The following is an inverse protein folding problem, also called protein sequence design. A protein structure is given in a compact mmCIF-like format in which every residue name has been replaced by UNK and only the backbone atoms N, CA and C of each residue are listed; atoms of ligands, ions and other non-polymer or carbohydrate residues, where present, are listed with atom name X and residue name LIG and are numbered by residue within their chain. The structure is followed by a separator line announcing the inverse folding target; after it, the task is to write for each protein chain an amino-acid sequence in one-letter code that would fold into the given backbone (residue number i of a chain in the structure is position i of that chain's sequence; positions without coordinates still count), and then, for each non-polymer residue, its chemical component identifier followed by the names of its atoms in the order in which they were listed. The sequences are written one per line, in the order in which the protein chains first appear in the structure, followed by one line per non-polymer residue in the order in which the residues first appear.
data_IF_482897202313
#
_entry.id   IF_482897202313
#
_cell.length_a   1.000
_cell.length_b   1.000
_cell.length_c   1.000
_cell.angle_alpha   90.00
_cell.angle_beta   90.00
_cell.angle_gamma   90.00
#
_symmetry.space_group_name_H-M   'P 1'
#
loop_
_entity.id
_entity.type
_entity.pdbx_description
1 polymer ?
#
# COMPACT_ATOMS: atom_id res chain seq x y z
N UNK A 1 -66.14 -1.02 25.13
CA UNK A 1 -64.87 -2.30 24.46
C UNK A 1 -64.38 -1.88 23.25
N UNK A 2 -63.45 -1.05 23.11
CA UNK A 2 -62.65 0.03 22.27
C UNK A 2 -61.03 -1.25 21.66
N UNK A 3 -60.76 -2.41 20.95
CA UNK A 3 -59.40 -2.87 21.12
C UNK A 3 -58.86 -1.83 20.13
N UNK A 4 -58.05 -1.35 20.53
CA UNK A 4 -56.39 -0.77 19.81
C UNK A 4 -55.62 -1.61 19.03
N UNK A 5 -55.65 -2.12 17.88
CA UNK A 5 -54.80 -2.64 17.33
C UNK A 5 -53.46 -2.11 16.79
N UNK A 6 -52.32 -1.80 17.75
CA UNK A 6 -51.33 -1.50 17.95
C UNK A 6 -50.33 -2.26 16.88
N UNK A 7 -50.23 -1.41 15.85
CA UNK A 7 -48.85 -2.03 14.43
C UNK A 7 -47.57 -1.26 14.79
N UNK A 8 -46.90 -2.37 14.84
CA UNK A 8 -45.30 -2.54 15.14
C UNK A 8 -44.84 -2.22 13.67
N UNK A 9 -44.28 -0.92 13.35
CA UNK A 9 -43.53 -0.67 12.31
C UNK A 9 -42.28 -1.10 12.60
N UNK A 10 -42.33 -2.37 11.71
CA UNK A 10 -40.68 -3.15 11.89
C UNK A 10 -39.71 -1.87 10.53
N UNK A 11 -38.67 -1.16 11.47
CA UNK A 11 -37.55 -0.33 10.31
C UNK A 11 -36.91 -0.91 9.86
N UNK A 12 -37.12 -1.73 8.69
CA UNK A 12 -36.09 -2.53 7.98
C UNK A 12 -34.95 -1.13 7.56
N UNK A 13 -33.73 -1.65 8.31
CA UNK A 13 -32.71 -0.74 7.82
C UNK A 13 -32.43 -1.51 6.91
N UNK A 14 -31.94 -1.31 5.21
CA UNK A 14 -31.31 -1.30 4.22
C UNK A 14 -29.78 -1.56 5.00
N UNK A 15 -29.13 -2.31 4.91
CA UNK A 15 -27.99 -3.26 5.54
C UNK A 15 -26.99 -2.66 3.90
N UNK A 16 -26.34 -1.30 4.09
CA UNK A 16 -25.79 -1.14 3.04
C UNK A 16 -24.84 -2.68 2.84
N UNK A 17 -24.47 -2.65 1.50
CA UNK A 17 -24.03 -4.08 0.83
C UNK A 17 -22.48 -3.96 1.58
N UNK A 18 -22.30 -5.04 2.22
CA UNK A 18 -20.89 -5.41 3.16
C UNK A 18 -19.63 -5.08 2.31
N UNK A 19 -18.40 -3.87 2.03
CA UNK A 19 -17.37 -3.70 1.42
C UNK A 19 -16.61 -5.08 1.70
N UNK A 20 -15.97 -5.89 0.68
CA UNK A 20 -15.27 -6.77 0.57
C UNK A 20 -13.51 -6.38 0.84
N UNK A 21 -12.82 -6.92 1.52
CA UNK A 21 -11.38 -6.55 1.47
C UNK A 21 -10.83 -7.80 1.38
N UNK A 22 -9.76 -7.98 0.70
CA UNK A 22 -9.06 -9.20 -0.25
C UNK A 22 -7.72 -9.17 0.72
N UNK A 23 -7.03 -10.05 1.74
CA UNK A 23 -5.71 -9.43 1.97
C UNK A 23 -4.99 -10.86 1.65
N UNK A 24 -4.40 -10.38 0.61
CA UNK A 24 -3.27 -11.39 -0.16
C UNK A 24 -1.59 -11.05 1.05
N UNK A 25 -1.53 -12.45 1.88
CA UNK A 25 0.01 -11.84 2.45
C UNK A 25 0.73 -13.35 2.03
N UNK A 26 1.98 -13.34 2.59
CA UNK A 26 3.10 -14.62 1.77
C UNK A 26 4.45 -14.05 1.97
N UNK A 27 4.90 -14.95 1.49
CA UNK A 27 6.16 -15.21 1.15
C UNK A 27 7.26 -14.96 1.92
N UNK A 28 8.12 -13.80 1.50
CA UNK A 28 9.42 -14.03 2.70
C UNK A 28 9.02 -13.44 4.07
N UNK A 29 9.36 -14.34 5.53
CA UNK A 29 8.77 -14.58 6.28
C UNK A 29 9.86 -12.80 7.04
N UNK A 30 10.69 -13.09 6.60
CA UNK A 30 11.24 -11.54 7.30
C UNK A 30 10.72 -10.63 7.19
N UNK A 31 9.68 -10.47 6.64
CA UNK A 31 8.47 -8.82 6.79
C UNK A 31 7.11 -9.90 7.63
N UNK A 32 7.62 -10.47 8.27
CA UNK A 32 6.36 -10.88 9.33
C UNK A 32 4.71 -10.84 8.32
N UNK A 33 4.28 -11.32 7.24
CA UNK A 33 3.21 -11.13 6.33
C UNK A 33 1.98 -11.12 7.11
N UNK A 34 1.99 -12.19 8.07
CA UNK A 34 0.97 -12.54 9.27
C UNK A 34 0.61 -11.73 10.21
N UNK A 35 1.57 -11.72 11.04
CA UNK A 35 1.27 -10.35 12.26
C UNK A 35 1.32 -9.15 11.60
N UNK A 36 2.33 -8.59 10.42
CA UNK A 36 1.96 -7.03 10.12
C UNK A 36 0.33 -6.81 9.40
N UNK A 37 -0.35 -7.87 8.52
CA UNK A 37 -1.23 -7.58 8.14
C UNK A 37 -2.58 -8.03 9.34
N UNK A 38 -1.97 -8.80 9.96
CA UNK A 38 -3.06 -8.61 11.13
C UNK A 38 -3.64 -7.64 12.55
N UNK A 39 -2.06 -6.94 12.30
CA UNK A 39 -2.49 -5.31 12.85
C UNK A 39 -3.43 -4.67 12.01
N UNK A 40 -3.76 -4.45 11.06
CA UNK A 40 -4.78 -3.79 10.07
C UNK A 40 -6.04 -4.61 9.93
N UNK A 41 -6.40 -5.53 10.50
CA UNK A 41 -7.71 -6.69 10.64
C UNK A 41 -8.46 -5.79 11.25
N UNK A 42 -8.54 -5.66 12.57
CA UNK A 42 -9.40 -4.95 13.63
C UNK A 42 -9.78 -3.46 12.71
N UNK A 43 -9.45 -2.95 12.17
CA UNK A 43 -9.44 -1.36 12.03
C UNK A 43 -10.66 -1.40 10.47
N UNK A 44 -9.83 -2.45 9.69
CA UNK A 44 -10.55 -2.61 8.42
C UNK A 44 -12.40 -2.92 8.72
N UNK A 45 -12.25 -4.11 9.71
CA UNK A 45 -13.66 -4.31 10.35
C UNK A 45 -14.54 -3.45 11.08
N UNK A 46 -14.16 -2.74 11.51
CA UNK A 46 -14.33 -1.19 12.05
C UNK A 46 -14.81 -0.19 11.50
N UNK A 47 -14.09 -0.67 10.01
CA UNK A 47 -14.71 0.53 8.71
C UNK A 47 -15.51 -0.20 8.46
N UNK A 48 -16.07 -1.26 8.51
CA UNK A 48 -17.11 -1.87 7.41
C UNK A 48 -16.88 -2.95 6.54
N UNK A 49 -15.76 -3.08 6.17
CA UNK A 49 -14.97 -4.26 5.57
C UNK A 49 -15.17 -5.80 5.86
N UNK A 50 -16.17 -6.75 5.57
CA UNK A 50 -15.82 -7.96 5.19
C UNK A 50 -14.20 -8.51 4.77
N UNK A 51 -13.48 -9.24 5.63
CA UNK A 51 -11.83 -9.60 5.44
C UNK A 51 -11.86 -10.70 4.99
N UNK A 52 -11.13 -11.03 4.22
CA UNK A 52 -10.83 -12.59 3.57
C UNK A 52 -9.27 -12.63 3.68
N UNK A 53 -9.02 -13.64 4.19
CA UNK A 53 -7.27 -13.69 3.83
C UNK A 53 -6.47 -14.20 2.93
N UNK A 54 -5.83 -14.33 1.87
CA UNK A 54 -5.07 -15.53 1.42
C UNK A 54 -3.74 -15.79 1.07
N UNK A 55 -2.96 -16.49 1.39
CA UNK A 55 -1.81 -16.81 1.76
C UNK A 55 -0.97 -17.11 -0.03
N UNK A 56 -2.26 -17.02 -1.42
CA UNK A 56 -1.47 -16.69 -2.45
C UNK A 56 -1.90 -16.10 -3.13
N UNK A 57 -1.43 -15.58 -4.27
CA UNK A 57 -2.13 -14.32 -5.55
C UNK A 57 -3.19 -15.58 -6.29
N UNK A 58 -3.59 -17.10 -6.25
CA UNK A 58 -4.16 -17.80 -6.86
C UNK A 58 -5.04 -17.23 -6.97
N UNK A 59 -5.86 -16.54 -6.02
CA UNK A 59 -7.10 -15.89 -5.97
C UNK A 59 -7.73 -15.10 -7.05
N UNK A 60 -6.38 -14.21 -7.39
CA UNK A 60 -6.74 -13.12 -8.28
C UNK A 60 -7.06 -14.22 -9.45
N UNK A 61 -6.68 -15.28 -10.19
CA UNK A 61 -7.63 -15.61 -11.12
C UNK A 61 -9.11 -16.00 -11.18
N UNK A 62 -9.74 -15.73 -9.99
CA UNK A 62 -10.88 -16.21 -9.92
C UNK A 62 -11.70 -14.92 -10.03
N UNK A 63 -11.34 -14.20 -11.39
CA UNK A 63 -12.62 -13.36 -11.50
C UNK A 63 -14.24 -12.95 -11.27
N UNK A 64 -14.89 -13.82 -10.42
CA UNK A 64 -16.47 -13.77 -10.31
C UNK A 64 -16.02 -13.11 -9.09
N UNK A 65 -15.30 -13.55 -8.07
CA UNK A 65 -14.89 -13.51 -6.36
C UNK A 65 -13.86 -12.09 -6.74
N UNK A 66 -13.62 -11.54 -7.55
CA UNK A 66 -12.39 -10.69 -8.06
C UNK A 66 -13.47 -9.50 -7.72
N UNK A 67 -14.42 -9.80 -8.58
CA UNK A 67 -15.26 -8.35 -9.04
C UNK A 67 -16.16 -7.67 -8.19
N UNK A 68 -16.32 -9.20 -6.77
CA UNK A 68 -16.92 -8.14 -5.93
C UNK A 68 -16.33 -7.67 -4.40
N UNK A 69 -14.93 -7.32 -4.85
CA UNK A 69 -13.54 -6.92 -3.96
C UNK A 69 -13.62 -5.73 -4.52
N UNK A 70 -13.72 -4.94 -3.34
CA UNK A 70 -13.30 -3.34 -2.93
C UNK A 70 -12.10 -3.00 -2.77
N UNK A 71 -11.21 -3.83 -2.05
CA UNK A 71 -10.07 -3.49 -1.36
C UNK A 71 -9.11 -4.63 -1.73
N UNK A 72 -8.18 -4.45 -2.54
CA UNK A 72 -6.89 -5.36 -1.91
C UNK A 72 -6.10 -4.66 -1.37
N UNK A 73 -5.73 -6.09 0.06
CA UNK A 73 -4.12 -4.79 0.89
C UNK A 73 -3.65 -6.06 0.82
N UNK A 74 -2.40 -5.72 -0.52
CA UNK A 74 -0.98 -7.13 -1.04
C UNK A 74 -0.34 -6.78 0.12
N UNK A 75 0.45 -7.64 0.49
CA UNK A 75 1.74 -7.82 1.49
C UNK A 75 2.32 -9.63 1.42
N UNK A 76 2.72 -9.76 0.12
CA UNK A 76 3.15 -10.66 -0.53
C UNK A 76 4.44 -10.63 -1.36
N UNK A 77 5.68 -10.51 -0.28
CA UNK A 77 7.16 -10.11 -0.45
C UNK A 77 8.01 -10.96 -1.24
N UNK A 78 8.80 -11.13 -2.35
CA UNK A 78 10.02 -12.11 -3.33
C UNK A 78 8.80 -13.27 -3.97
N UNK A 79 7.43 -13.05 -3.96
CA UNK A 79 6.64 -14.28 -4.43
C UNK A 79 7.14 -13.70 -5.99
N UNK A 80 5.97 -15.22 -6.76
CA UNK A 80 5.71 -14.99 -7.94
C UNK A 80 4.78 -14.92 -8.46
N UNK A 81 4.07 -14.04 -9.50
CA UNK A 81 2.43 -14.11 -9.81
C UNK A 81 2.67 -15.28 -11.26
N UNK A 82 1.19 -16.25 -11.88
CA UNK A 82 1.18 -16.08 -12.51
C UNK A 82 0.33 -15.36 -14.21
N UNK A 83 0.65 -15.36 -15.07
CA UNK A 83 0.51 -14.49 -16.39
C UNK A 83 -1.42 -14.32 -16.26
N UNK A 84 -2.39 -15.67 -15.71
CA UNK A 84 -3.68 -15.57 -15.73
C UNK A 84 -4.15 -14.64 -13.98
N UNK A 85 -2.95 -14.67 -13.12
CA UNK A 85 -3.35 -14.36 -11.50
C UNK A 85 -2.95 -12.71 -11.97
N UNK A 86 -2.23 -12.44 -12.31
CA UNK A 86 -1.94 -10.86 -12.77
C UNK A 86 -3.28 -10.21 -13.83
N UNK A 87 -3.44 -10.93 -14.72
CA UNK A 87 -4.52 -10.55 -15.41
C UNK A 87 -5.40 -10.40 -15.00
N UNK A 88 -6.28 -10.99 -14.14
CA UNK A 88 -7.16 -11.05 -13.21
C UNK A 88 -6.86 -9.88 -11.90
N UNK A 89 -5.79 -9.76 -11.58
CA UNK A 89 -5.78 -8.71 -10.83
C UNK A 89 -5.98 -7.30 -10.94
N UNK A 90 -5.20 -7.20 -12.41
CA UNK A 90 -4.56 -5.97 -13.46
C UNK A 90 -6.21 -5.92 -13.76
N UNK A 91 -7.36 -6.53 -13.93
CA UNK A 91 -8.79 -6.13 -14.62
C UNK A 91 -9.28 -5.38 -13.42
N UNK A 92 -9.40 -6.30 -11.88
CA UNK A 92 -9.69 -5.82 -11.15
C UNK A 92 -10.14 -4.38 -10.81
N UNK A 93 -8.59 -4.18 -10.48
CA UNK A 93 -7.81 -3.20 -10.64
C UNK A 93 -8.40 -1.58 -11.40
N UNK A 94 -8.51 -2.15 -12.91
CA UNK A 94 -9.12 -1.47 -14.02
C UNK A 94 -10.41 -1.38 -13.52
N UNK A 95 -11.18 -2.26 -13.33
CA UNK A 95 -12.75 -1.77 -13.26
C UNK A 95 -13.15 -0.97 -11.44
N UNK A 96 -12.07 -1.14 -11.11
CA UNK A 96 -12.40 0.07 -9.71
C UNK A 96 -12.06 -0.84 -8.61
N UNK A 97 -11.64 -1.61 -8.00
CA UNK A 97 -11.48 -2.31 -7.00
C UNK A 97 -9.68 -1.54 -6.52
N UNK A 98 -9.50 -0.99 -5.16
CA UNK A 98 -8.76 -0.52 -4.88
C UNK A 98 -7.42 -1.54 -4.57
N UNK A 99 -5.83 -0.68 -4.08
CA UNK A 99 -4.78 -2.08 -4.13
C UNK A 99 -4.07 -0.56 -3.17
N UNK A 100 -3.75 -1.41 -1.61
CA UNK A 100 -2.69 -0.80 -1.13
C UNK A 100 -1.69 -1.72 -0.51
N UNK A 101 -0.55 -1.27 0.17
CA UNK A 101 0.11 -2.22 0.98
C UNK A 101 1.58 -1.36 0.76
N UNK A 102 2.51 -2.19 1.72
CA UNK A 102 3.72 -1.55 2.41
C UNK A 102 4.88 -2.05 2.04
N UNK A 103 6.02 -2.07 2.10
CA UNK A 103 7.61 -2.71 1.80
C UNK A 103 7.54 -3.21 0.47
N UNK A 104 8.03 -4.54 1.46
CA UNK A 104 8.30 -5.18 -0.15
C UNK A 104 7.28 -6.48 0.01
N UNK A 105 6.69 -6.29 0.56
CA UNK A 105 4.85 -6.71 0.77
C UNK A 105 4.01 -6.30 -0.74
N UNK A 106 3.99 -5.12 -1.35
CA UNK A 106 3.80 -4.57 -2.22
C UNK A 106 4.55 -3.99 -3.39
N UNK A 107 5.60 -3.12 -3.24
CA UNK A 107 7.05 -2.52 -4.06
C UNK A 107 8.17 -3.92 -4.12
N UNK A 108 7.96 -5.14 -4.06
CA UNK A 108 9.06 -6.19 -3.86
C UNK A 108 8.03 -7.36 -4.05
N UNK A 109 7.13 -7.88 -4.73
CA UNK A 109 6.21 -8.64 -4.60
C UNK A 109 6.46 -9.24 -5.96
N UNK A 110 6.21 -9.16 -6.85
CA UNK A 110 6.48 -9.95 -8.02
C UNK A 110 7.12 -9.93 -9.26
N UNK A 111 8.37 -9.97 -9.04
CA UNK A 111 9.82 -9.31 -9.20
C UNK A 111 9.72 -10.20 -10.64
N UNK A 112 8.99 -11.28 -11.16
CA UNK A 112 8.51 -12.01 -12.27
C UNK A 112 8.11 -11.40 -13.42
N UNK A 113 7.48 -10.38 -12.96
CA UNK A 113 5.90 -9.66 -13.58
C UNK A 113 6.46 -8.13 -13.81
N UNK A 114 6.91 -7.82 -14.79
CA UNK A 114 7.40 -6.54 -15.57
C UNK A 114 5.93 -5.45 -15.29
N UNK A 115 4.97 -6.38 -15.95
CA UNK A 115 3.43 -5.16 -15.76
C UNK A 115 3.05 -5.18 -14.41
N UNK A 116 3.28 -5.82 -13.38
CA UNK A 116 2.72 -5.69 -12.21
C UNK A 116 3.86 -4.44 -11.92
N UNK A 117 5.00 -4.09 -11.93
CA UNK A 117 5.76 -3.21 -11.87
C UNK A 117 5.05 -2.06 -12.03
N UNK A 118 4.83 -1.98 -13.34
CA UNK A 118 4.35 -1.07 -14.17
C UNK A 118 2.92 -0.48 -13.69
N UNK A 119 1.70 -1.54 -12.89
CA UNK A 119 1.14 -1.43 -12.20
C UNK A 119 0.70 -0.40 -11.31
N UNK A 120 1.72 -0.95 -10.51
CA UNK A 120 2.11 0.36 -8.84
C UNK A 120 2.97 1.10 -9.38
N UNK A 121 3.95 1.33 -10.09
CA UNK A 121 4.49 2.28 -10.66
C UNK A 121 5.58 2.45 -9.60
N UNK A 122 5.97 1.46 -9.12
CA UNK A 122 7.93 1.73 -8.43
C UNK A 122 7.53 0.62 -8.15
N UNK A 123 9.50 0.15 -7.73
CA UNK A 123 9.67 -1.28 -7.19
C UNK A 123 10.82 -1.32 -5.92
N UNK A 124 11.21 -2.14 -6.01
CA UNK A 124 12.70 -1.93 -5.06
C UNK A 124 13.54 -2.33 -5.74
N UNK A 125 14.71 -1.41 -5.59
CA UNK A 125 15.37 -1.78 -6.28
C UNK A 125 16.28 -2.34 -5.47
N UNK A 126 17.23 -1.40 -4.19
CA UNK A 126 17.87 -2.00 -3.61
C UNK A 126 17.91 -1.29 -1.93
N UNK A 127 18.61 -1.76 -0.87
CA UNK A 127 18.99 -1.23 0.49
C UNK A 127 20.46 -0.73 0.28
N UNK A 128 20.51 1.01 0.08
CA UNK A 128 21.79 1.39 -0.14
C UNK A 128 21.97 2.25 1.31
N UNK A 129 21.68 1.47 2.43
CA UNK A 129 22.00 1.83 3.64
C UNK A 129 23.67 1.28 4.33
N UNK A 130 23.53 0.55 4.58
CA UNK A 130 25.06 -0.24 4.81
C UNK A 130 26.17 -0.58 4.42
N UNK A 131 27.55 -0.50 4.27
CA UNK A 131 28.03 -0.79 4.07
C UNK A 131 28.71 -2.29 3.69
N UNK A 132 28.52 -3.06 2.49
CA UNK A 132 28.64 -4.90 3.17
C UNK A 132 29.10 -5.78 3.87
N UNK A 133 30.43 -5.10 4.18
CA UNK A 133 31.09 -5.66 5.83
C UNK A 133 30.29 -4.72 6.77
N UNK A 134 29.40 -4.54 7.10
CA UNK A 134 28.66 -3.67 8.09
C UNK A 134 27.38 -4.64 8.24
N UNK A 135 26.63 -5.71 7.19
CA UNK A 135 25.63 -6.52 7.48
C UNK A 135 26.48 -8.08 8.05
N UNK A 136 26.42 -7.76 9.24
CA UNK A 136 26.89 -9.28 9.95
C UNK A 136 25.96 -9.10 10.34
N UNK A 137 25.01 -10.73 10.82
CA UNK A 137 23.59 -10.28 11.52
C UNK A 137 22.58 -11.22 10.68
N UNK A 138 21.63 -10.48 11.68
CA UNK A 138 20.27 -11.10 10.85
C UNK A 138 19.46 -9.63 10.57
N UNK A 139 18.66 -9.42 10.42
CA UNK A 139 17.96 -8.31 10.01
C UNK A 139 17.83 -6.90 9.96
N UNK A 140 18.56 -6.54 11.22
CA UNK A 140 18.98 -5.11 11.55
C UNK A 140 19.52 -4.53 10.92
N UNK A 141 20.45 -5.57 9.53
CA UNK A 141 21.94 -5.38 8.72
C UNK A 141 21.25 -4.07 8.46
N UNK A 142 20.81 -3.71 7.35
CA UNK A 142 20.03 -2.63 6.46
C UNK A 142 19.11 -1.83 7.88
N UNK A 143 18.90 -1.80 8.65
CA UNK A 143 18.67 -0.41 8.94
C UNK A 143 19.47 0.93 9.05
N UNK A 144 18.70 1.69 9.01
CA UNK A 144 19.55 3.15 8.93
C UNK A 144 18.64 4.35 9.35
N UNK A 145 19.13 5.67 10.11
CA UNK A 145 18.33 6.53 10.23
C UNK A 145 18.14 6.98 8.96
N UNK A 146 16.61 7.60 8.83
CA UNK A 146 16.17 8.50 8.07
C UNK A 146 15.54 9.29 8.25
N UNK A 147 14.95 10.03 7.22
CA UNK A 147 13.84 10.87 7.42
C UNK A 147 12.89 10.84 6.60
N UNK A 148 11.69 10.72 6.35
CA UNK A 148 10.70 10.86 5.41
C UNK A 148 10.05 12.21 5.16
N UNK A 149 10.43 12.58 4.16
CA UNK A 149 10.18 14.06 3.84
C UNK A 149 8.65 14.46 3.21
N UNK A 150 8.51 14.83 3.62
CA UNK A 150 6.40 14.79 3.01
C UNK A 150 6.36 16.41 1.56
N UNK A 151 6.18 15.87 0.82
CA UNK A 151 6.01 16.66 -0.19
C UNK A 151 4.68 18.03 -0.48
N UNK A 152 4.63 18.83 -1.15
CA UNK A 152 4.03 20.07 -0.74
C UNK A 152 2.70 19.58 -1.11
N UNK A 153 2.32 18.05 -2.09
CA UNK A 153 1.12 17.56 -2.42
C UNK A 153 0.51 17.25 -1.62
N UNK A 154 1.55 16.43 -0.42
CA UNK A 154 0.90 15.76 0.54
C UNK A 154 0.18 16.61 1.89
N UNK A 155 -0.06 18.03 1.43
CA UNK A 155 -0.12 18.82 2.82
C UNK A 155 -1.85 18.66 2.66
N UNK A 156 -2.43 18.51 1.44
CA UNK A 156 -3.52 18.56 1.32
C UNK A 156 -4.35 17.28 0.81
N UNK A 157 -3.44 16.56 0.84
CA UNK A 157 -3.77 14.79 0.51
C UNK A 157 -4.30 13.96 1.32
N UNK A 158 -5.42 13.40 1.27
CA UNK A 158 -6.14 12.86 2.39
C UNK A 158 -5.48 11.48 3.40
N UNK A 159 -4.44 11.23 2.23
CA UNK A 159 -3.70 10.09 3.18
C UNK A 159 -2.79 10.63 4.25
N UNK A 160 -2.28 11.95 3.75
CA UNK A 160 -1.00 13.02 4.49
C UNK A 160 -1.86 13.74 5.25
N UNK A 161 -2.65 14.39 5.05
CA UNK A 161 -3.00 15.78 5.83
C UNK A 161 -2.34 15.60 6.96
N UNK A 162 -1.77 16.77 7.43
CA UNK A 162 -1.76 16.81 8.72
C UNK A 162 -0.61 16.29 9.34
N UNK A 163 0.58 14.88 8.91
CA UNK A 163 1.44 14.71 8.61
C UNK A 163 2.22 15.73 8.30
N UNK A 164 3.81 15.89 9.21
CA UNK A 164 5.00 16.67 8.93
C UNK A 164 5.42 15.49 8.68
N UNK A 165 7.08 15.69 8.07
CA UNK A 165 8.81 15.11 7.93
C UNK A 165 8.86 14.22 9.33
N UNK A 166 9.07 13.05 9.47
CA UNK A 166 9.07 12.33 10.94
C UNK A 166 10.59 11.38 9.96
N UNK A 167 11.04 11.07 11.48
CA UNK A 167 12.43 10.34 11.44
C UNK A 167 12.21 8.75 11.46
N UNK A 168 12.93 7.99 10.71
CA UNK A 168 12.42 6.45 11.53
C UNK A 168 14.34 5.72 11.01
N UNK A 169 14.11 4.71 11.91
CA UNK A 169 15.45 3.63 12.27
C UNK A 169 15.28 2.43 11.71
N UNK A 170 14.77 2.15 10.49
CA UNK A 170 14.51 0.68 9.16
C UNK A 170 15.29 0.79 7.97
N UNK A 171 14.89 -0.22 7.17
CA UNK A 171 15.21 -0.29 6.24
C UNK A 171 14.93 0.76 5.19
N UNK A 172 15.21 1.46 4.47
CA UNK A 172 15.58 2.60 3.45
C UNK A 172 15.47 1.82 1.94
N UNK A 173 14.70 2.46 1.22
CA UNK A 173 14.46 1.51 -0.43
C UNK A 173 15.26 2.32 -1.49
N UNK A 174 16.44 1.94 -2.27
CA UNK A 174 16.15 2.66 -3.42
C UNK A 174 15.03 2.25 -4.51
N UNK A 175 14.13 3.23 -4.90
CA UNK A 175 12.88 2.88 -5.90
C UNK A 175 13.36 3.11 -6.91
N UNK A 176 12.89 2.42 -7.85
CA UNK A 176 12.84 2.69 -9.52
C UNK A 176 11.26 2.47 -9.50
N UNK A 177 11.03 4.19 -10.04
CA UNK A 177 9.72 4.87 -10.19
C UNK A 177 9.14 5.19 -11.70
N UNK A 178 8.38 4.65 -12.13
CA UNK A 178 7.89 5.60 -13.43
C UNK A 178 7.71 6.98 -13.05
N UNK A 179 7.43 7.81 -14.19
CA UNK A 179 6.58 9.12 -14.41
C UNK A 179 5.13 9.41 -13.73
N UNK A 180 4.41 8.02 -13.43
CA UNK A 180 3.02 8.34 -13.76
C UNK A 180 2.33 7.85 -11.96
N UNK A 181 3.49 8.25 -11.32
CA UNK A 181 2.74 8.10 -10.35
C UNK A 181 2.68 9.59 -8.96
N UNK A 182 1.82 9.71 -8.23
CA UNK A 182 1.69 10.91 -7.46
C UNK A 182 2.76 10.60 -6.23
N UNK A 183 3.66 11.31 -6.14
CA UNK A 183 4.92 11.07 -4.76
C UNK A 183 4.20 12.30 -3.86
N UNK A 184 3.95 11.39 -2.59
CA UNK A 184 3.61 12.10 -1.48
C UNK A 184 4.55 12.82 -0.55
N UNK A 185 5.61 11.70 -0.68
CA UNK A 185 6.85 11.53 0.69
C UNK A 185 7.93 11.05 0.06
N UNK A 186 9.43 11.51 0.15
CA UNK A 186 10.68 10.99 -0.49
C UNK A 186 11.33 10.45 0.29
N UNK A 187 12.25 9.78 0.51
CA UNK A 187 13.84 9.81 1.34
C UNK A 187 15.07 9.88 0.62
N UNK A 188 15.85 10.47 1.09
CA UNK A 188 17.11 11.10 0.57
C UNK A 188 18.19 10.26 1.32
N UNK A 189 19.01 9.15 0.46
CA UNK A 189 20.19 8.70 0.75
C UNK A 189 21.23 9.33 0.99
N UNK A 190 22.49 9.95 1.48
CA UNK A 190 23.42 10.80 0.94
C UNK A 190 24.64 9.77 0.19
N UNK A 191 25.38 10.45 -0.27
CA UNK A 191 26.63 9.70 -0.67
C UNK A 191 27.45 9.63 0.21
N UNK A 192 27.76 8.51 0.70
CA UNK A 192 29.39 8.15 1.52
C UNK A 192 30.65 7.25 1.12
N UNK A 193 31.04 7.83 1.60
CA UNK A 193 33.19 7.23 0.47
C UNK A 193 32.78 5.97 -0.22
N UNK A 194 32.38 4.66 0.64
CA UNK A 194 32.27 3.71 -0.32
C UNK A 194 30.97 3.31 -1.52
N UNK A 195 29.87 4.25 -1.86
CA UNK A 195 29.09 4.32 -2.38
C UNK A 195 29.65 4.39 -3.92
N UNK A 196 29.35 3.60 -5.06
CA UNK A 196 29.47 3.67 -5.89
C UNK A 196 29.09 4.64 -7.13
N UNK A 197 28.02 5.65 -6.57
CA UNK A 197 27.28 6.59 -7.20
C UNK A 197 28.06 8.15 -6.22
N UNK A 198 27.73 8.77 -7.21
CA UNK A 198 28.58 10.07 -7.00
C UNK A 198 27.72 11.45 -6.83
N UNK A 199 26.57 11.25 -6.30
CA UNK A 199 25.32 12.46 -5.85
C UNK A 199 24.17 11.45 -5.36
N UNK A 200 23.25 12.33 -3.96
CA UNK A 200 22.42 12.03 -3.55
C UNK A 200 21.40 11.00 -3.82
N UNK A 201 20.57 10.24 -3.47
CA UNK A 201 19.61 9.48 -4.08
C UNK A 201 18.10 9.65 -3.49
N UNK A 202 17.55 10.22 -4.43
CA UNK A 202 15.87 10.85 -3.36
C UNK A 202 14.77 9.61 -4.38
N UNK A 203 14.31 8.88 -3.67
CA UNK A 203 13.47 8.15 -3.47
C UNK A 203 11.87 8.19 -3.19
N UNK A 204 11.09 7.69 -4.06
CA UNK A 204 9.82 7.98 -3.49
C UNK A 204 9.55 6.90 -2.04
N UNK A 205 9.28 7.82 -1.12
CA UNK A 205 8.45 6.81 -0.04
C UNK A 205 7.09 6.81 0.45
N UNK A 206 6.15 7.25 -0.28
CA UNK A 206 4.67 7.35 -0.46
C UNK A 206 4.34 7.59 -1.56
N UNK A 207 3.34 7.23 -2.03
CA UNK A 207 3.03 7.43 -3.80
C UNK A 207 1.57 7.01 -3.64
N UNK A 208 0.80 7.54 -4.80
CA UNK A 208 -0.82 7.23 -5.19
C UNK A 208 -0.33 6.70 -6.86
N UNK A 209 -1.53 6.04 -7.38
CA UNK A 209 -1.42 6.10 -8.42
C UNK A 209 -2.99 5.55 -8.80
N UNK A 210 -3.52 5.96 -10.12
CA UNK A 210 -4.23 5.93 -10.67
C UNK A 210 -4.45 4.38 -11.54
N UNK A 211 -5.37 3.40 -11.85
CA UNK A 211 -4.77 2.77 -12.76
C UNK A 211 -6.46 2.25 -13.42
N UNK A 212 -6.94 2.32 -14.34
CA UNK A 212 -8.12 2.44 -14.97
C UNK A 212 -9.16 3.52 -13.92
N UNK A 213 -9.84 2.40 -13.29
CA UNK A 213 -11.32 3.36 -12.03
C UNK A 213 -10.59 3.59 -10.82
N UNK A 214 -9.26 2.30 -10.59
CA UNK A 214 -9.26 1.40 -9.61
C UNK A 214 -7.64 2.94 -8.89
N UNK A 215 -7.73 2.61 -7.60
CA UNK A 215 -6.42 3.75 -7.15
C UNK A 215 -5.90 2.88 -5.97
N UNK A 216 -4.16 2.97 -6.28
CA UNK A 216 -3.18 2.36 -5.79
C UNK A 216 -2.46 2.95 -4.86
N UNK A 217 -1.85 2.56 -3.10
CA UNK A 217 -1.04 2.99 -2.59
C UNK A 217 -0.40 2.44 -2.15
N UNK A 218 0.77 2.86 -2.19
CA UNK A 218 2.60 2.23 -1.64
C UNK A 218 3.03 2.65 -0.75
N UNK A 219 3.40 2.81 0.50
CA UNK A 219 4.58 2.84 1.51
C UNK A 219 5.75 1.67 1.69
N UNK A 220 6.63 2.39 1.30
CA UNK A 220 8.01 1.97 1.85
C UNK A 220 8.47 1.93 2.77
N UNK A 221 7.81 2.42 3.86
CA UNK A 221 7.87 2.04 5.57
C UNK A 221 7.53 0.94 5.54
N UNK A 222 7.57 0.22 6.70
CA UNK A 222 6.73 -0.86 6.64
C UNK A 222 7.39 -1.98 7.18
N UNK A 223 8.89 -2.19 7.65
CA UNK A 223 10.11 -3.75 7.18
C UNK A 223 8.93 -4.63 8.29
N UNK A 224 8.78 -4.17 9.08
CA UNK A 224 8.18 -5.27 10.68
C UNK A 224 6.94 -4.61 10.93
N UNK A 225 6.65 -5.34 12.22
CA UNK A 225 5.15 -4.80 12.58
C UNK A 225 6.15 -3.49 13.66
N UNK A 226 6.86 -3.73 14.23
CA UNK A 226 7.71 -2.53 14.99
C UNK A 226 7.71 -1.41 14.27
N UNK A 227 7.72 -0.89 12.84
CA UNK A 227 7.74 0.09 11.85
C UNK A 227 6.46 0.50 12.14
N UNK A 228 5.93 -0.69 11.65
CA UNK A 228 4.34 -0.38 11.52
C UNK A 228 3.07 0.38 12.84
N UNK A 229 3.97 -0.10 13.92
CA UNK A 229 3.90 0.63 14.86
C UNK A 229 4.20 2.30 15.41
N UNK A 230 4.73 2.63 14.50
CA UNK A 230 5.24 4.03 14.31
C UNK A 230 3.90 5.16 14.12
N UNK A 231 3.21 5.86 15.21
CA UNK A 231 2.30 6.77 14.42
C UNK A 231 1.94 7.14 13.39
N UNK A 232 2.67 7.71 12.97
CA UNK A 232 3.12 8.60 11.54
C UNK A 232 2.86 6.78 10.04
N UNK A 233 3.64 6.42 10.49
CA UNK A 233 3.45 5.13 9.14
C UNK A 233 2.30 4.66 9.58
N UNK A 234 2.04 4.17 10.47
CA UNK A 234 0.54 3.47 10.47
C UNK A 234 -0.92 4.29 9.88
N UNK A 235 -0.81 5.90 10.51
CA UNK A 235 -1.73 6.68 10.08
C UNK A 235 -1.77 6.54 8.38
N UNK A 236 -0.61 6.67 8.02
CA UNK A 236 -0.46 6.84 6.32
C UNK A 236 -0.94 5.25 6.06
N UNK A 237 -0.97 4.22 6.62
CA UNK A 237 -1.02 3.04 5.87
C UNK A 237 -3.19 2.93 6.36
N UNK A 238 -3.61 3.00 6.99
CA UNK A 238 -4.74 2.74 7.91
C UNK A 238 -5.39 3.95 6.45
N UNK A 239 -4.86 5.56 6.74
CA UNK A 239 -5.88 6.09 5.60
C UNK A 239 -5.76 6.08 3.74
N UNK A 240 -4.73 4.78 3.77
CA UNK A 240 -3.99 4.67 2.30
C UNK A 240 -5.23 3.17 1.99
N UNK A 241 -5.52 2.72 2.88
CA UNK A 241 -6.41 1.38 2.98
C UNK A 241 -7.97 2.10 2.49
N UNK A 242 -8.07 2.86 3.37
CA UNK A 242 -9.55 3.50 2.79
C UNK A 242 -9.67 4.48 2.00
N UNK A 243 -8.17 5.57 1.18
CA UNK A 243 -8.09 5.90 0.44
C UNK A 243 -8.77 5.16 -1.12
N UNK A 244 -7.65 4.22 -1.28
CA UNK A 244 -7.79 3.22 -2.26
C UNK A 244 -8.98 2.61 -2.43
N UNK A 245 -9.97 2.22 -1.85
CA UNK A 245 -11.21 0.99 -1.49
C UNK A 245 -12.06 2.00 -2.83
N UNK A 246 -12.84 0.83 -3.56
CA UNK A 246 -13.69 1.38 -4.47
C UNK A 246 -14.65 2.13 -3.83
N UNK A 247 -15.38 2.64 -4.64
CA UNK A 247 -16.17 3.72 -3.84
C UNK A 247 -15.79 4.83 -3.02
N UNK A 248 -14.25 4.81 -2.50
CA UNK A 248 -14.15 5.72 -1.59
C UNK A 248 -14.37 7.68 -2.64
N UNK A 249 -14.79 8.14 -1.79
CA UNK A 249 -15.33 9.74 -1.88
C UNK A 249 -14.40 10.84 -1.55
N UNK A 250 -12.87 9.81 -1.17
CA UNK A 250 -11.73 11.55 -1.02
C UNK A 250 -10.97 11.59 -2.10
N UNK A 251 -10.87 13.16 -2.52
CA UNK A 251 -10.28 13.55 -3.46
C UNK A 251 -9.13 12.30 -3.95
N UNK A 252 -8.91 12.80 -5.23
CA UNK A 252 -7.60 12.26 -5.77
C UNK A 252 -6.14 12.44 -5.36
N UNK A 253 -6.68 14.02 -4.69
CA UNK A 253 -5.10 14.97 -4.78
C UNK A 253 -5.24 15.74 -5.62
N UNK A 254 -4.86 16.98 -5.40
CA UNK A 254 -4.13 17.73 -6.68
C UNK A 254 -2.87 17.33 -7.46
N UNK A 255 -3.50 16.25 -8.75
CA UNK A 255 -2.13 16.29 -9.27
C UNK A 255 -1.40 17.42 -9.82
N UNK A 256 -0.48 17.79 -9.01
CA UNK A 256 1.03 18.36 -9.42
C UNK A 256 1.44 17.64 -10.60
N UNK A 257 0.67 17.84 -11.91
CA UNK A 257 1.06 17.40 -13.21
C UNK A 257 1.66 18.43 -13.58
N UNK A 258 3.46 18.15 -13.70
CA UNK A 258 4.86 18.59 -14.80
C UNK A 258 3.72 18.98 -15.84
N UNK A 259 3.22 19.73 -16.43
CA UNK A 259 2.03 19.80 -16.92
C UNK A 259 2.51 19.26 -18.70
N UNK A 260 2.71 18.66 -19.49
CA UNK A 260 2.30 17.98 -20.72
C UNK A 260 1.52 18.49 -21.16
N UNK A 261 1.20 19.29 -21.22
CA UNK A 261 0.13 20.02 -22.65
C UNK A 261 0.62 19.32 -23.54
N UNK A 262 -0.35 18.14 -24.06
CA UNK A 262 -1.24 17.02 -25.35
C UNK A 262 -1.33 18.25 -26.21
#
# INVERSE_FOLDING_TARGET
MTEQTTTATRAGGAQNPSRVALVVRGGWDGHQPVEATDMFLPYLRQQGFEVRIEDSPAIYADAEYMATVDLIVQCNTMNTIERPQFEGLRAAIEAGTGMAGWHGGIADSYRNESDYLTLIGGQFGCHPGKHPDERIGEQSDNYVPYTVNMLPAAATHPITEGITDFDLVTEQYWVLADDYIDVLATTTQKVREWDPWHREITSPALWTRQWGEGRIFVSTPGHRVEVLEDPNVRTVIERGLLWSARGSEQPYGDHAGTGATR
#
